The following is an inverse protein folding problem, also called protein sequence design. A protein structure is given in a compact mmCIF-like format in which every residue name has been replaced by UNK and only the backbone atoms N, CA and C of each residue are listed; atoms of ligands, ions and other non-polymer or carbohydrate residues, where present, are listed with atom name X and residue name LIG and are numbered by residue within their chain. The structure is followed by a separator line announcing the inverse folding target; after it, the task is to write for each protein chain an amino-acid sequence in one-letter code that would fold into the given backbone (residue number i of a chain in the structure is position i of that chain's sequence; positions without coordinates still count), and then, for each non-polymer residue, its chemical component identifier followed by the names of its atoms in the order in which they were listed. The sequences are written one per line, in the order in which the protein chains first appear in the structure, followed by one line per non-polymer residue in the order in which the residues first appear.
data_IF_564896757408
#
_entry.id   IF_564896757408
#
_cell.length_a   1.000
_cell.length_b   1.000
_cell.length_c   1.000
_cell.angle_alpha   90.00
_cell.angle_beta   90.00
_cell.angle_gamma   90.00
#
_symmetry.space_group_name_H-M   'P 1'
#
loop_
_entity.id
_entity.type
_entity.pdbx_description
1 polymer ?
#
# COMPACT_ATOMS: atom_id res chain seq x y z
N UNK A 1 -23.73 -20.14 -39.50
CA UNK A 1 -22.99 -19.83 -38.24
C UNK A 1 -24.58 -19.62 -37.11
N UNK A 2 -23.84 -20.40 -35.82
CA UNK A 2 -24.96 -20.81 -34.81
C UNK A 2 -24.43 -19.55 -33.79
N UNK A 3 -25.17 -18.89 -33.22
CA UNK A 3 -24.89 -17.89 -32.27
C UNK A 3 -25.75 -18.19 -31.13
N UNK A 4 -24.80 -17.93 -29.95
CA UNK A 4 -25.40 -18.31 -29.11
C UNK A 4 -25.15 -16.58 -28.10
N UNK A 5 -26.15 -16.65 -27.32
CA UNK A 5 -26.32 -15.13 -26.69
C UNK A 5 -25.94 -15.61 -24.68
N UNK A 6 -25.11 -14.92 -24.04
CA UNK A 6 -25.33 -15.01 -22.80
C UNK A 6 -25.39 -13.76 -21.80
N UNK A 7 -26.16 -13.42 -21.52
CA UNK A 7 -26.67 -12.19 -20.50
C UNK A 7 -25.79 -12.20 -19.31
N UNK A 8 -24.68 -11.43 -19.18
CA UNK A 8 -24.48 -11.52 -17.74
C UNK A 8 -24.95 -10.18 -16.59
N UNK A 9 -25.47 -10.43 -15.19
CA UNK A 9 -25.97 -9.52 -14.64
C UNK A 9 -24.65 -9.24 -13.46
N UNK A 10 -24.38 -8.04 -13.13
CA UNK A 10 -23.72 -7.07 -12.11
C UNK A 10 -24.50 -6.64 -10.90
N UNK A 11 -24.33 -6.81 -9.70
CA UNK A 11 -24.53 -6.31 -8.82
C UNK A 11 -23.35 -5.50 -8.17
N UNK A 12 -23.08 -4.26 -8.58
CA UNK A 12 -21.93 -3.72 -8.15
C UNK A 12 -22.05 -3.17 -6.52
N UNK A 13 -23.07 -3.13 -5.78
CA UNK A 13 -22.99 -3.36 -4.37
C UNK A 13 -22.65 -4.45 -3.53
N UNK A 14 -22.18 -5.38 -4.20
CA UNK A 14 -22.03 -7.00 -3.64
C UNK A 14 -20.48 -7.63 -4.43
N UNK A 15 -20.36 -6.42 -4.73
CA UNK A 15 -18.73 -7.11 -5.32
C UNK A 15 -18.08 -7.69 -4.29
N UNK A 16 -18.37 -7.78 -2.84
CA UNK A 16 -17.40 -8.44 -1.53
C UNK A 16 -18.08 -9.82 -1.70
N UNK A 17 -18.68 -10.14 -2.25
CA UNK A 17 -19.30 -11.23 -1.90
C UNK A 17 -18.98 -12.44 -3.32
N UNK A 18 -18.64 -12.08 -4.32
CA UNK A 18 -18.14 -12.47 -5.63
C UNK A 18 -16.54 -13.37 -5.52
N UNK A 19 -16.35 -14.35 -5.67
CA UNK A 19 -15.28 -15.17 -5.83
C UNK A 19 -14.32 -13.98 -6.62
N UNK A 20 -12.97 -14.71 -6.80
CA UNK A 20 -12.17 -13.97 -7.49
C UNK A 20 -11.98 -14.18 -8.54
N UNK A 21 -12.43 -15.30 -9.43
CA UNK A 21 -12.27 -15.57 -10.40
C UNK A 21 -13.93 -15.17 -11.15
N UNK A 22 -14.86 -14.94 -10.26
CA UNK A 22 -16.01 -14.51 -10.59
C UNK A 22 -15.49 -12.75 -11.24
N UNK A 23 -15.07 -12.29 -10.22
CA UNK A 23 -14.49 -10.71 -10.26
C UNK A 23 -13.81 -10.82 -11.67
N UNK A 24 -12.79 -11.34 -11.69
CA UNK A 24 -11.58 -11.32 -12.96
C UNK A 24 -12.77 -11.81 -14.16
N UNK A 25 -13.27 -12.31 -14.35
CA UNK A 25 -14.32 -12.83 -15.37
C UNK A 25 -14.91 -11.33 -15.50
N UNK A 26 -15.94 -10.71 -14.58
CA UNK A 26 -16.59 -9.54 -14.21
C UNK A 26 -15.76 -8.01 -15.22
N UNK A 27 -14.17 -8.48 -15.17
CA UNK A 27 -13.67 -7.16 -15.14
C UNK A 27 -13.25 -7.28 -16.65
N UNK A 28 -13.12 -8.22 -17.34
CA UNK A 28 -12.54 -8.83 -18.68
C UNK A 28 -14.12 -8.56 -19.35
N UNK A 29 -15.11 -8.53 -18.99
CA UNK A 29 -16.46 -8.59 -19.91
C UNK A 29 -17.09 -7.08 -19.50
N UNK A 30 -16.68 -6.34 -18.00
CA UNK A 30 -16.53 -5.09 -18.27
C UNK A 30 -15.34 -3.78 -19.33
N UNK A 31 -14.54 -4.59 -19.58
CA UNK A 31 -13.56 -3.85 -20.12
C UNK A 31 -13.80 -3.97 -21.67
N UNK A 32 -15.01 -5.03 -21.84
CA UNK A 32 -15.26 -5.12 -23.55
C UNK A 32 -16.37 -4.69 -24.01
N UNK A 33 -17.16 -4.47 -23.18
CA UNK A 33 -18.44 -3.24 -22.74
C UNK A 33 -17.92 -2.38 -23.88
N UNK A 34 -19.55 -2.48 -24.97
CA UNK A 34 -19.58 -1.51 -26.52
C UNK A 34 -19.67 -0.61 -26.13
N UNK A 35 -19.89 0.18 -24.86
CA UNK A 35 -20.29 1.50 -24.63
C UNK A 35 -19.08 2.52 -24.66
N UNK A 36 -19.55 3.28 -25.66
CA UNK A 36 -18.49 4.65 -26.42
C UNK A 36 -17.48 5.01 -25.33
N UNK A 37 -16.86 5.30 -25.51
CA UNK A 37 -15.24 5.97 -24.80
C UNK A 37 -16.21 7.06 -23.97
N UNK A 38 -15.41 6.93 -22.58
CA UNK A 38 -15.81 8.32 -21.85
C UNK A 38 -17.48 7.94 -21.62
N UNK A 39 -17.84 6.98 -21.75
CA UNK A 39 -19.53 6.61 -20.85
C UNK A 39 -19.17 6.21 -19.63
N UNK A 40 -20.00 7.21 -18.35
CA UNK A 40 -19.25 7.70 -17.35
C UNK A 40 -19.76 5.85 -16.66
N UNK A 41 -20.97 5.32 -17.07
CA UNK A 41 -21.38 4.08 -16.47
C UNK A 41 -20.57 2.94 -16.51
N UNK A 42 -20.19 2.74 -18.01
CA UNK A 42 -19.19 1.88 -17.95
C UNK A 42 -18.28 1.80 -17.45
N UNK A 43 -17.26 3.56 -17.36
CA UNK A 43 -16.16 3.49 -16.63
C UNK A 43 -16.57 3.69 -14.92
N UNK A 44 -17.28 3.36 -14.34
CA UNK A 44 -17.72 3.47 -12.83
C UNK A 44 -17.61 2.15 -12.72
N UNK A 45 -18.67 1.32 -13.03
CA UNK A 45 -18.59 -0.29 -13.47
C UNK A 45 -17.10 -0.85 -13.45
N UNK A 46 -16.62 -0.51 -14.59
CA UNK A 46 -14.79 -0.83 -14.45
C UNK A 46 -14.25 -0.89 -13.62
N UNK A 47 -13.98 0.72 -12.33
CA UNK A 47 -13.33 1.35 -11.72
C UNK A 47 -13.64 0.56 -10.16
N UNK A 48 -15.06 0.43 -10.20
CA UNK A 48 -15.20 -0.97 -8.78
C UNK A 48 -14.80 -2.11 -8.63
N UNK A 49 -15.17 -3.02 -9.91
CA UNK A 49 -14.59 -4.08 -10.27
C UNK A 49 -13.03 -4.05 -10.20
N UNK A 50 -12.06 -3.06 -10.59
CA UNK A 50 -10.94 -3.21 -10.49
C UNK A 50 -10.38 -2.22 -8.75
N UNK A 51 -10.80 -1.77 -8.66
CA UNK A 51 -10.79 -1.17 -6.96
C UNK A 51 -10.59 -2.51 -6.14
N UNK A 52 -12.36 -3.33 -6.00
CA UNK A 52 -11.96 -4.28 -5.34
C UNK A 52 -10.91 -5.35 -5.27
N UNK A 53 -10.64 -6.17 -6.70
CA UNK A 53 -9.24 -6.58 -7.01
C UNK A 53 -8.54 -6.54 -6.48
N UNK A 54 -8.18 -5.16 -6.36
CA UNK A 54 -6.70 -4.42 -5.88
C UNK A 54 -7.06 -4.41 -4.11
N UNK A 55 -8.13 -4.29 -4.02
CA UNK A 55 -8.11 -4.33 -2.58
C UNK A 55 -7.43 -5.64 -1.79
N UNK A 56 -8.07 -6.73 -2.80
CA UNK A 56 -8.27 -8.31 -2.08
C UNK A 56 -6.90 -8.70 -2.45
N UNK A 57 -6.14 -8.20 -3.57
CA UNK A 57 -4.33 -8.40 -3.71
C UNK A 57 -3.61 -7.46 -2.39
N UNK A 58 -3.52 -6.81 -2.09
CA UNK A 58 -3.75 -5.80 -1.16
C UNK A 58 -3.67 -6.42 0.30
N UNK A 59 -5.03 -6.74 0.48
CA UNK A 59 -5.53 -7.59 1.87
C UNK A 59 -4.64 -9.16 2.20
N UNK A 60 -4.30 -10.11 0.95
CA UNK A 60 -3.65 -10.80 0.78
C UNK A 60 -2.20 -11.05 0.56
N UNK A 61 -1.83 -10.06 0.40
CA UNK A 61 -0.11 -9.38 0.03
C UNK A 61 0.62 -9.01 1.40
N UNK A 62 1.52 -9.98 2.34
CA UNK A 62 2.29 -9.67 3.20
C UNK A 62 3.04 -7.95 2.73
N UNK A 63 2.22 -6.94 2.61
CA UNK A 63 3.07 -5.75 2.28
C UNK A 63 4.42 -5.44 3.38
N UNK A 64 5.50 -5.63 1.92
CA UNK A 64 6.79 -5.39 3.11
C UNK A 64 6.78 -3.81 3.07
N UNK A 65 6.78 -4.35 4.89
CA UNK A 65 6.80 -2.82 5.60
C UNK A 65 7.71 -2.34 5.92
N UNK A 66 8.48 -1.14 4.77
CA UNK A 66 9.64 -0.14 5.35
C UNK A 66 10.64 -0.47 5.61
N UNK A 67 11.31 -1.73 4.35
CA UNK A 67 12.54 -2.34 4.86
C UNK A 67 13.56 -0.75 4.52
N UNK A 68 13.26 0.12 4.08
CA UNK A 68 14.62 0.72 3.69
C UNK A 68 14.00 2.11 4.41
N UNK A 69 14.04 2.53 5.32
CA UNK A 69 13.42 4.27 5.33
C UNK A 69 14.44 5.31 5.15
N UNK A 70 14.16 6.53 4.45
CA UNK A 70 14.98 7.55 3.91
C UNK A 70 16.23 7.85 5.13
N UNK A 71 15.47 7.93 6.68
CA UNK A 71 16.66 8.23 7.79
C UNK A 71 17.11 6.99 7.62
N UNK A 72 17.02 5.80 7.72
CA UNK A 72 18.37 4.52 7.97
C UNK A 72 19.80 5.11 7.74
N UNK A 73 19.53 5.78 6.28
CA UNK A 73 21.61 5.97 5.71
C UNK A 73 21.81 7.48 6.56
N UNK A 74 20.95 8.33 6.85
CA UNK A 74 21.37 9.41 7.69
C UNK A 74 21.43 8.96 9.30
N UNK A 75 20.60 7.91 9.67
CA UNK A 75 20.97 7.49 11.51
C UNK A 75 22.22 6.41 11.39
N UNK A 76 22.46 5.62 10.32
CA UNK A 76 23.53 5.19 10.51
C UNK A 76 25.11 5.83 10.53
N UNK A 77 24.87 7.21 9.77
CA UNK A 77 26.58 8.08 9.50
C UNK A 77 26.39 8.44 10.62
N UNK A 78 25.22 8.90 11.56
CA UNK A 78 25.15 10.06 12.32
C UNK A 78 25.66 8.91 13.60
N UNK A 79 25.06 7.60 13.59
CA UNK A 79 25.66 6.85 14.91
C UNK A 79 27.61 6.17 14.83
N UNK A 80 27.76 6.23 13.37
CA UNK A 80 29.13 6.01 13.25
C UNK A 80 29.96 7.43 13.88
N UNK A 81 29.55 8.36 13.29
CA UNK A 81 30.27 9.97 13.52
C UNK A 81 30.18 10.12 14.76
N UNK A 82 29.18 9.88 15.66
CA UNK A 82 28.47 10.58 16.81
C UNK A 82 27.85 9.87 18.02
N UNK A 83 27.87 10.24 19.38
CA UNK A 83 26.94 9.25 20.47
C UNK A 83 26.80 10.46 20.80
N UNK A 84 25.37 9.79 21.54
CA UNK A 84 24.20 10.12 21.97
C UNK A 84 24.81 10.00 23.54
N UNK A 85 24.01 11.65 23.92
CA UNK A 85 24.83 11.67 25.33
C UNK A 85 23.24 12.37 25.94
N UNK A 86 22.58 11.65 26.56
CA UNK A 86 21.24 11.85 27.37
C UNK A 86 21.48 12.91 28.41
N UNK A 87 20.64 13.45 28.95
CA UNK A 87 21.10 14.28 29.80
C UNK A 87 21.53 13.50 31.37
N UNK A 88 21.89 14.77 32.04
CA UNK A 88 22.52 13.80 33.18
C UNK A 88 21.19 13.02 34.26
N UNK A 89 21.29 11.57 34.58
CA UNK A 89 20.72 10.90 35.40
C UNK A 89 19.36 10.50 34.63
N UNK A 90 18.98 10.96 32.95
CA UNK A 90 17.86 10.97 32.24
C UNK A 90 17.71 9.14 32.25
N UNK A 91 16.42 8.38 32.89
CA UNK A 91 16.11 7.53 32.22
C UNK A 91 15.42 6.81 30.89
N UNK A 92 15.90 6.15 30.06
CA UNK A 92 15.39 6.10 28.79
C UNK A 92 14.19 5.68 28.50
N UNK A 93 13.39 5.33 29.89
CA UNK A 93 11.54 5.32 29.79
C UNK A 93 10.86 6.56 30.04
N UNK A 94 12.00 7.20 30.39
CA UNK A 94 11.03 8.85 30.90
C UNK A 94 11.21 10.00 29.64
N UNK A 95 10.22 10.42 28.90
CA UNK A 95 10.83 11.34 27.91
C UNK A 95 11.57 12.42 28.12
N UNK A 96 12.19 12.99 29.05
CA UNK A 96 13.23 13.72 29.21
C UNK A 96 14.27 13.13 28.52
N UNK A 97 15.00 12.22 28.55
CA UNK A 97 16.20 10.82 28.33
C UNK A 97 15.87 11.49 26.49
N UNK A 98 15.07 11.78 25.86
CA UNK A 98 15.06 12.35 24.31
C UNK A 98 15.80 13.80 24.31
N UNK A 99 15.97 14.43 24.88
CA UNK A 99 16.55 15.80 25.67
C UNK A 99 17.90 16.12 25.39
N UNK A 100 18.77 14.72 25.04
CA UNK A 100 19.82 14.75 25.03
C UNK A 100 20.44 15.56 23.97
N UNK A 101 22.05 15.43 23.75
CA UNK A 101 22.66 15.92 22.49
C UNK A 101 23.75 15.15 21.60
N UNK A 102 23.97 14.88 20.19
CA UNK A 102 24.85 14.06 19.73
C UNK A 102 25.94 15.14 19.99
N UNK A 103 26.94 14.28 20.92
CA UNK A 103 28.39 14.75 20.45
C UNK A 103 29.65 14.00 19.73
N UNK A 104 30.32 14.55 18.95
CA UNK A 104 31.42 13.63 17.77
C UNK A 104 32.21 12.76 18.96
N UNK A 105 32.13 11.51 17.85
CA UNK A 105 32.99 10.91 18.58
C UNK A 105 34.74 11.15 17.94
N UNK A 106 35.67 11.06 19.09
CA UNK A 106 36.57 11.17 18.80
C UNK A 106 37.12 10.36 17.35
N UNK A 107 37.83 11.19 16.68
CA UNK A 107 38.51 10.57 15.77
C UNK A 107 39.39 9.50 16.01
N UNK A 108 39.50 8.50 15.83
CA UNK A 108 40.47 6.89 16.09
C UNK A 108 41.52 7.58 15.24
N UNK A 109 42.79 7.75 15.74
CA UNK A 109 44.17 7.90 15.37
C UNK A 109 44.74 7.37 14.00
#
# INVERSE_FOLDING_TARGET
MTALDITISLDLDRLARYTDEHLAMLWHVAQANPAPHGDYLAGEAVSRIGFEIIRRWLAKTPAVLHHHQQRDRYWAALCKLAKYQPPEGADPRDPAWHNGTWVPREAAP
#
